data_IF_477903885674
#
_entry.id   IF_477903885674
#
_cell.length_a   1.000
_cell.length_b   1.000
_cell.length_c   1.000
_cell.angle_alpha   90.00
_cell.angle_beta   90.00
_cell.angle_gamma   90.00
#
_symmetry.space_group_name_H-M   'P 1'
#
loop_
_entity.id
_entity.type
_entity.pdbx_description
1 polymer ?
#
# COMPACT_ATOMS: atom_id res chain seq x y z
N UNK A 1 -24.09 -20.64 -15.11
CA UNK A 1 -24.65 -19.76 -15.71
C UNK A 1 -23.33 -19.30 -16.94
N UNK A 2 -24.00 -18.42 -17.97
CA UNK A 2 -23.15 -18.37 -19.16
C UNK A 2 -21.99 -16.81 -18.78
N UNK A 3 -20.76 -16.95 -18.64
CA UNK A 3 -20.16 -16.06 -18.23
C UNK A 3 -19.91 -14.24 -18.86
N UNK A 4 -21.03 -14.28 -20.24
CA UNK A 4 -21.70 -12.89 -19.92
C UNK A 4 -22.68 -12.37 -19.43
N UNK A 5 -23.79 -13.36 -18.79
CA UNK A 5 -24.83 -12.90 -17.78
C UNK A 5 -24.36 -12.78 -16.45
N UNK A 6 -22.90 -13.73 -15.83
CA UNK A 6 -22.51 -13.19 -14.65
C UNK A 6 -21.88 -11.64 -14.60
N UNK A 7 -21.23 -11.75 -15.48
CA UNK A 7 -20.43 -9.97 -15.74
C UNK A 7 -21.49 -9.32 -15.85
N UNK A 8 -22.52 -9.09 -16.80
CA UNK A 8 -23.77 -8.74 -16.36
C UNK A 8 -24.23 -8.09 -15.08
N UNK A 9 -24.17 -9.20 -14.91
CA UNK A 9 -24.76 -9.28 -13.04
C UNK A 9 -23.94 -8.65 -12.16
N UNK A 10 -22.62 -8.77 -12.35
CA UNK A 10 -21.52 -8.48 -11.40
C UNK A 10 -21.54 -6.93 -11.63
N UNK A 11 -21.59 -6.81 -13.10
CA UNK A 11 -21.40 -4.95 -13.36
C UNK A 11 -22.29 -3.90 -12.97
N UNK A 12 -23.63 -4.58 -13.01
CA UNK A 12 -25.08 -3.84 -12.05
C UNK A 12 -24.58 -3.60 -10.79
N UNK A 13 -24.47 -4.60 -9.86
CA UNK A 13 -24.22 -4.67 -9.11
C UNK A 13 -23.24 -3.81 -8.23
N UNK A 14 -22.14 -3.90 -8.75
CA UNK A 14 -21.04 -2.95 -8.98
C UNK A 14 -21.12 -1.45 -9.11
N UNK A 15 -22.11 -1.49 -10.48
CA UNK A 15 -22.55 0.00 -10.73
C UNK A 15 -23.68 0.73 -9.33
N UNK A 16 -24.69 -0.32 -8.36
CA UNK A 16 -25.26 0.08 -7.78
C UNK A 16 -24.36 0.58 -6.28
N UNK A 17 -23.27 -0.51 -6.18
CA UNK A 17 -22.47 -0.29 -4.80
C UNK A 17 -21.33 1.00 -5.13
N UNK A 18 -20.94 1.16 -6.68
CA UNK A 18 -19.78 2.60 -6.79
C UNK A 18 -21.24 3.77 -6.69
N UNK A 19 -21.98 4.00 -7.10
CA UNK A 19 -23.35 5.06 -6.51
C UNK A 19 -23.56 4.88 -5.21
N UNK A 20 -23.74 4.14 -4.45
CA UNK A 20 -23.90 4.14 -3.04
C UNK A 20 -23.08 4.57 -2.71
N UNK A 21 -21.59 4.23 -2.64
CA UNK A 21 -20.56 4.83 -1.98
C UNK A 21 -20.31 6.22 -2.20
N UNK A 22 -20.92 6.53 -3.37
CA UNK A 22 -20.08 8.12 -4.18
C UNK A 22 -21.50 8.62 -3.53
N UNK A 23 -22.31 8.69 -3.56
CA UNK A 23 -23.46 9.54 -2.65
C UNK A 23 -23.66 9.16 -1.35
N UNK A 24 -23.26 8.50 -0.69
CA UNK A 24 -23.04 8.43 1.09
C UNK A 24 -21.94 9.47 1.03
N UNK A 25 -21.07 9.68 0.05
CA UNK A 25 -19.38 10.17 0.86
C UNK A 25 -19.86 11.88 0.43
N UNK A 26 -20.88 11.86 -0.79
CA UNK A 26 -21.20 13.42 -0.91
C UNK A 26 -22.00 14.13 -0.26
N UNK A 27 -22.85 13.32 0.43
CA UNK A 27 -23.88 13.58 1.74
C UNK A 27 -23.37 13.86 2.77
N UNK A 28 -22.40 12.91 3.57
CA UNK A 28 -22.33 12.58 4.55
C UNK A 28 -20.92 13.01 5.00
N UNK A 29 -19.90 13.55 3.66
CA UNK A 29 -18.61 14.00 3.61
C UNK A 29 -17.68 12.31 3.94
N UNK A 30 -16.62 12.77 3.41
CA UNK A 30 -14.92 11.47 3.65
C UNK A 30 -14.65 12.43 5.03
N UNK A 31 -14.89 11.10 6.00
CA UNK A 31 -13.84 11.24 6.86
C UNK A 31 -12.46 10.77 7.44
N UNK A 32 -12.74 9.14 6.76
CA UNK A 32 -11.31 8.66 7.13
C UNK A 32 -11.34 7.13 6.14
N UNK A 33 -10.04 6.65 5.46
CA UNK A 33 -9.72 5.57 5.16
C UNK A 33 -10.41 4.39 6.23
N UNK A 34 -10.95 2.84 5.99
CA UNK A 34 -11.15 1.96 6.76
C UNK A 34 -9.91 1.09 6.77
N UNK A 35 -9.55 0.95 8.28
CA UNK A 35 -8.20 0.22 8.52
C UNK A 35 -8.86 -1.00 8.81
N UNK A 36 -7.81 -2.28 9.20
CA UNK A 36 -7.84 -3.18 10.26
C UNK A 36 -8.98 -2.82 11.85
N UNK A 37 -10.00 -3.28 11.64
CA UNK A 37 -10.76 -3.41 12.64
C UNK A 37 -9.41 -2.95 14.57
N UNK A 38 -10.12 -1.97 15.10
CA UNK A 38 -9.00 -1.60 16.59
C UNK A 38 -9.53 -3.19 17.22
N UNK A 39 -10.20 -3.55 17.11
CA UNK A 39 -11.64 -5.05 18.93
C UNK A 39 -10.65 -6.07 18.31
N UNK A 40 -9.94 -5.84 17.17
CA UNK A 40 -9.21 -7.85 17.24
C UNK A 40 -7.70 -7.03 17.09
N UNK A 41 -6.77 -7.22 18.60
CA UNK A 41 -5.48 -7.24 18.59
C UNK A 41 -4.95 -8.15 18.22
N UNK A 42 -5.01 -9.20 18.43
CA UNK A 42 -4.34 -10.40 17.80
C UNK A 42 -3.85 -10.13 16.17
N UNK A 43 -5.33 -10.27 15.41
CA UNK A 43 -5.19 -10.34 14.07
C UNK A 43 -4.69 -8.87 13.93
N UNK A 44 -4.63 -7.67 14.50
CA UNK A 44 -3.62 -6.61 13.84
C UNK A 44 -2.53 -6.74 14.11
N UNK A 45 -1.58 -7.63 14.72
CA UNK A 45 -0.64 -7.92 15.23
C UNK A 45 0.21 -8.98 14.12
N UNK A 46 -0.71 -9.81 13.80
CA UNK A 46 -0.74 -10.68 12.30
C UNK A 46 -0.66 -9.91 11.25
N UNK A 47 -1.45 -9.10 10.64
CA UNK A 47 -1.29 -8.06 9.48
C UNK A 47 0.05 -7.23 9.65
N UNK A 48 0.75 -7.36 10.72
CA UNK A 48 1.75 -6.33 11.09
C UNK A 48 2.66 -7.05 10.66
N UNK A 49 2.74 -8.21 11.37
CA UNK A 49 3.85 -9.51 10.68
C UNK A 49 3.86 -9.60 9.28
N UNK A 50 2.57 -9.65 8.52
CA UNK A 50 2.54 -10.16 7.00
C UNK A 50 2.88 -9.19 6.49
N UNK A 51 2.98 -8.07 6.85
CA UNK A 51 3.16 -6.51 5.42
C UNK A 51 4.76 -7.07 6.39
N UNK A 52 5.63 -6.87 7.92
CA UNK A 52 6.75 -7.13 7.40
C UNK A 52 7.66 -7.82 6.60
N UNK A 53 6.86 -9.67 6.84
CA UNK A 53 7.72 -10.47 6.62
C UNK A 53 7.33 -10.41 5.06
N UNK A 54 6.17 -9.79 4.17
CA UNK A 54 6.11 -9.50 2.87
C UNK A 54 7.32 -8.25 2.06
N UNK A 55 7.32 -7.62 2.90
CA UNK A 55 8.49 -6.38 2.34
C UNK A 55 10.15 -7.27 2.19
N UNK A 56 10.16 -7.94 3.55
CA UNK A 56 11.98 -8.44 3.82
C UNK A 56 11.68 -9.78 2.82
N UNK A 57 10.80 -10.15 1.95
CA UNK A 57 10.73 -11.16 1.33
C UNK A 57 11.07 -10.99 0.02
N UNK A 58 10.32 -9.71 -0.40
CA UNK A 58 10.23 -9.15 -1.83
C UNK A 58 11.79 -7.91 -1.84
N UNK A 59 12.63 -7.72 -0.76
CA UNK A 59 13.74 -6.82 -0.70
C UNK A 59 14.55 -7.53 -1.75
N UNK A 60 15.38 -6.78 -2.56
CA UNK A 60 16.86 -7.33 -3.27
C UNK A 60 17.65 -8.36 -2.89
N UNK A 61 18.07 -9.25 -3.17
CA UNK A 61 19.08 -10.06 -2.12
C UNK A 61 20.22 -9.20 -1.95
N UNK A 62 20.30 -8.00 -2.44
CA UNK A 62 21.58 -7.28 -1.76
C UNK A 62 21.31 -6.11 -0.69
N UNK A 63 20.23 -6.25 -0.62
CA UNK A 63 19.37 -5.27 -0.11
C UNK A 63 18.92 -5.94 1.87
N UNK A 64 19.72 -5.10 2.54
CA UNK A 64 19.27 -5.71 4.04
C UNK A 64 18.69 -4.29 4.87
N UNK A 65 17.42 -4.36 5.44
CA UNK A 65 17.08 -3.35 6.45
C UNK A 65 18.04 -3.10 7.42
N UNK A 66 18.84 -3.38 7.92
CA UNK A 66 19.96 -3.18 9.11
C UNK A 66 20.97 -2.09 8.20
N UNK A 67 21.05 -1.08 9.70
CA UNK A 67 21.18 0.08 8.99
C UNK A 67 20.89 1.06 8.22
N UNK A 68 19.58 0.57 7.68
CA UNK A 68 18.96 2.11 6.75
C UNK A 68 17.97 2.84 7.74
N UNK A 69 18.23 4.13 6.69
CA UNK A 69 17.08 4.98 7.10
C UNK A 69 15.59 4.67 6.05
N UNK A 70 14.63 4.52 7.06
CA UNK A 70 13.53 3.70 6.41
C UNK A 70 12.24 4.26 6.80
N UNK A 71 11.44 4.93 4.94
CA UNK A 71 10.48 5.69 5.08
C UNK A 71 9.14 4.77 4.48
N UNK A 72 7.98 4.65 5.33
CA UNK A 72 7.10 4.02 5.69
C UNK A 72 5.99 5.33 4.74
N UNK A 73 5.24 5.11 3.76
CA UNK A 73 4.12 5.49 3.38
C UNK A 73 2.46 4.84 3.24
N UNK A 74 1.96 5.87 4.18
CA UNK A 74 0.50 5.32 4.54
C UNK A 74 0.49 3.99 5.59
N UNK A 75 1.04 3.95 6.71
CA UNK A 75 0.95 3.37 7.52
C UNK A 75 -0.12 2.59 8.04
N UNK A 76 -1.17 3.20 8.06
CA UNK A 76 -2.46 3.14 8.22
C UNK A 76 -2.83 3.49 10.35
N UNK A 77 -3.61 2.35 10.64
CA UNK A 77 -3.52 2.52 12.19
C UNK A 77 -2.59 1.73 12.70
N UNK A 78 -1.80 1.44 12.51
CA UNK A 78 -0.18 0.75 12.87
C UNK A 78 1.10 1.53 12.38
N UNK A 79 1.67 2.02 13.35
CA UNK A 79 3.27 1.77 13.48
C UNK A 79 3.87 0.54 14.16
N UNK A 80 3.53 -0.04 13.83
CA UNK A 80 4.01 -1.27 14.91
C UNK A 80 5.35 -2.17 13.76
N UNK A 81 4.80 -1.92 12.45
CA UNK A 81 5.50 -2.48 11.29
C UNK A 81 7.03 -1.40 11.67
N UNK A 82 6.89 0.08 11.72
CA UNK A 82 8.06 0.22 12.11
C UNK A 82 8.97 -0.29 13.12
N UNK A 83 8.35 -0.54 13.80
CA UNK A 83 9.16 -1.29 15.51
C UNK A 83 9.60 -2.37 15.28
N UNK A 84 8.97 -3.09 14.05
CA UNK A 84 9.61 -4.42 13.63
C UNK A 84 10.76 -4.17 12.75
N UNK A 85 10.42 -3.09 12.22
CA UNK A 85 11.83 -2.47 11.28
C UNK A 85 12.78 -2.03 11.63
N UNK A 86 13.02 -1.25 12.97
CA UNK A 86 13.57 -1.32 14.27
C UNK A 86 14.27 -2.35 14.78
N UNK A 87 13.64 -3.62 15.10
CA UNK A 87 14.45 -4.84 15.64
C UNK A 87 14.39 -5.52 14.53
N UNK A 88 14.82 -5.36 13.43
CA UNK A 88 15.09 -5.76 12.65
C UNK A 88 16.65 -5.00 11.89
N UNK A 89 16.69 -4.22 12.66
CA UNK A 89 18.57 -3.10 12.72
C UNK A 89 18.15 -2.04 11.99
N UNK A 90 16.70 -1.74 11.20
CA UNK A 90 16.67 -0.36 10.68
C UNK A 90 17.56 1.07 11.85
N UNK A 91 18.14 1.77 10.86
CA UNK A 91 18.98 2.66 11.72
C UNK A 91 17.66 4.00 12.28
N UNK A 92 16.91 4.11 11.03
CA UNK A 92 15.63 4.79 11.42
C UNK A 92 14.28 4.60 11.11
N UNK A 93 13.00 4.88 11.43
CA UNK A 93 12.08 4.89 10.80
C UNK A 93 11.30 6.42 10.87
N UNK A 94 11.09 6.51 9.66
CA UNK A 94 9.87 7.84 9.78
C UNK A 94 8.84 7.28 8.43
N UNK A 95 7.70 7.21 9.38
CA UNK A 95 6.09 7.04 8.83
C UNK A 95 5.58 8.38 8.39
N UNK A 96 5.02 8.58 7.16
CA UNK A 96 4.10 9.56 6.57
C UNK A 96 2.68 9.12 6.54
N UNK A 97 1.32 9.97 6.89
CA UNK A 97 0.18 9.66 6.25
C UNK A 97 -0.26 10.56 5.62
N UNK A 98 -1.57 11.19 5.25
CA UNK A 98 -2.65 11.87 4.80
C UNK A 98 -3.36 11.66 6.56
N UNK A 99 -3.26 11.07 7.39
CA UNK A 99 -4.56 11.04 7.93
C UNK A 99 -4.18 10.69 9.36
N UNK A 100 -4.17 10.78 10.66
CA UNK A 100 -3.73 10.35 11.92
C UNK A 100 -4.64 9.02 12.34
N UNK A 101 -4.32 8.05 11.69
CA UNK A 101 -4.63 6.89 11.65
C UNK A 101 -4.43 6.33 12.90
N UNK A 102 -2.78 6.31 13.11
CA UNK A 102 -2.55 5.57 14.15
C UNK A 102 -2.10 6.36 15.78
N UNK A 103 -2.76 7.45 16.27
CA UNK A 103 -2.39 8.78 16.37
C UNK A 103 -2.36 7.89 17.67
N UNK A 104 -3.43 7.27 17.95
CA UNK A 104 -4.10 6.40 19.13
C UNK A 104 -3.47 5.21 19.46
N UNK A 105 -2.39 4.53 19.19
CA UNK A 105 -1.43 3.42 19.05
C UNK A 105 -0.35 3.25 20.08
N UNK A 106 -0.87 2.79 20.93
CA UNK A 106 0.32 2.55 22.36
C UNK A 106 1.39 1.70 22.13
N UNK A 107 2.29 2.68 22.94
CA UNK A 107 4.04 1.65 22.71
C UNK A 107 3.55 0.30 23.03
N UNK A 108 2.66 -0.33 24.24
CA UNK A 108 2.52 -0.89 24.45
C UNK A 108 2.47 -2.19 23.38
N UNK A 109 1.52 -1.92 22.04
CA UNK A 109 1.25 -2.60 21.35
C UNK A 109 2.35 -3.13 20.20
N UNK A 110 2.75 -1.98 20.02
CA UNK A 110 4.48 -1.98 19.19
C UNK A 110 5.55 -3.31 20.11
N UNK A 111 4.94 -2.80 21.19
CA UNK A 111 6.41 -4.05 21.75
C UNK A 111 5.73 -5.26 21.58
N UNK A 112 3.96 -5.93 21.88
CA UNK A 112 3.61 -7.21 21.64
C UNK A 112 3.74 -7.30 20.40
N UNK A 113 3.77 -6.68 19.22
CA UNK A 113 4.20 -6.87 18.20
C UNK A 113 5.71 -7.43 17.74
N UNK A 114 6.33 -6.78 18.30
CA UNK A 114 8.06 -7.43 18.69
C UNK A 114 8.13 -8.66 19.46
N UNK A 115 7.48 -8.67 20.43
CA UNK A 115 7.80 -9.86 21.31
C UNK A 115 6.83 -11.05 20.94
N UNK A 116 6.33 -11.30 19.79
CA UNK A 116 5.03 -11.84 19.32
C UNK A 116 5.60 -12.27 17.61
N UNK A 117 6.55 -11.39 17.32
CA UNK A 117 7.36 -11.67 16.27
C UNK A 117 8.17 -13.33 16.14
N UNK A 118 7.60 -14.04 14.99
CA UNK A 118 8.14 -15.75 14.97
C UNK A 118 9.53 -15.48 13.66
N UNK A 119 10.38 -14.37 14.08
CA UNK A 119 11.57 -14.72 12.82
C UNK A 119 12.91 -14.62 14.00
N UNK A 120 14.03 -14.22 13.29
CA UNK A 120 15.10 -14.13 14.21
C UNK A 120 15.41 -12.80 14.13
N UNK A 121 15.44 -12.29 15.15
CA UNK A 121 15.74 -11.26 15.72
C UNK A 121 16.98 -10.98 16.66
N UNK A 122 17.74 -9.95 16.37
CA UNK A 122 19.02 -10.06 17.32
C UNK A 122 18.24 -9.49 18.46
N UNK A 123 18.91 -9.70 19.98
CA UNK A 123 18.41 -9.24 20.74
C UNK A 123 18.71 -7.65 21.32
N UNK A 124 19.98 -7.25 20.87
CA UNK A 124 20.58 -6.11 20.83
C UNK A 124 19.57 -4.71 19.68
N UNK A 125 19.09 -5.35 18.95
CA UNK A 125 18.24 -4.95 17.75
C UNK A 125 16.92 -4.61 18.74
N UNK A 126 16.16 -5.43 19.21
CA UNK A 126 14.91 -5.78 19.88
C UNK A 126 15.27 -4.36 20.98
N UNK A 127 16.24 -4.47 21.74
CA UNK A 127 16.63 -3.69 22.91
C UNK A 127 16.86 -2.29 22.31
N UNK A 128 17.19 -1.51 21.19
CA UNK A 128 17.23 -0.59 20.57
C UNK A 128 15.49 -0.57 20.00
N UNK A 129 15.40 -1.06 19.50
CA UNK A 129 13.75 -0.47 19.13
C UNK A 129 12.93 -0.37 20.55
N UNK A 130 13.06 -0.73 20.98
CA UNK A 130 12.38 -0.78 22.45
C UNK A 130 12.33 0.24 22.83
N UNK A 131 13.72 1.03 23.29
CA UNK A 131 14.13 2.17 23.92
C UNK A 131 13.66 3.28 22.93
N UNK A 132 13.59 3.33 21.22
CA UNK A 132 13.16 4.02 20.75
C UNK A 132 11.46 4.52 20.31
N UNK A 133 10.84 3.77 21.05
CA UNK A 133 9.49 3.55 21.22
C UNK A 133 8.95 4.09 22.70
N UNK A 134 9.71 4.60 23.73
CA UNK A 134 9.71 5.26 24.96
C UNK A 134 10.24 6.80 24.25
N UNK A 135 9.21 7.56 24.64
CA UNK A 135 9.66 9.37 24.21
C UNK A 135 9.06 9.64 22.80
N UNK A 136 9.76 10.57 22.84
CA UNK A 136 10.07 11.36 21.17
C UNK A 136 11.12 11.36 20.43
N UNK A 137 11.48 9.83 20.02
CA UNK A 137 12.70 9.89 19.94
C UNK A 137 12.95 10.41 18.06
N UNK A 138 14.37 10.36 18.42
CA UNK A 138 14.39 11.04 16.66
C UNK A 138 14.42 9.64 15.88
N UNK A 139 14.76 8.29 16.07
CA UNK A 139 14.86 7.69 15.65
C UNK A 139 13.43 6.80 15.18
N UNK A 140 12.38 7.07 15.67
CA UNK A 140 10.89 6.47 15.19
C UNK A 140 9.75 7.99 15.22
N UNK A 141 9.41 7.96 14.26
CA UNK A 141 8.79 9.48 13.76
C UNK A 141 7.26 9.38 13.08
N UNK A 142 6.43 9.99 13.46
CA UNK A 142 5.27 9.76 12.80
C UNK A 142 4.81 10.63 12.09
N UNK A 143 4.11 11.52 10.87
CA UNK A 143 4.15 12.78 10.20
C UNK A 143 2.74 12.55 9.60
N UNK A 144 1.59 13.43 9.99
CA UNK A 144 0.73 13.75 9.28
C UNK A 144 0.51 15.04 8.57
N UNK A 145 0.15 15.14 6.94
CA UNK A 145 -0.41 16.19 6.61
C UNK A 145 -1.49 15.76 5.60
N UNK A 146 -2.76 16.20 5.23
CA UNK A 146 -3.88 15.99 4.45
C UNK A 146 -3.28 16.30 3.13
N UNK A 147 -2.50 17.55 3.14
CA UNK A 147 -1.94 17.60 1.29
C UNK A 147 -1.26 16.21 0.62
N UNK A 148 -0.28 15.69 2.14
CA UNK A 148 0.67 14.17 1.35
C UNK A 148 1.71 15.05 0.79
N UNK A 149 2.20 16.40 1.34
CA UNK A 149 3.49 16.72 0.65
C UNK A 149 4.72 15.77 1.06
N UNK A 150 5.35 14.91 0.81
CA UNK A 150 6.18 13.63 1.13
C UNK A 150 7.76 14.93 1.71
N UNK A 151 8.53 15.44 0.73
CA UNK A 151 9.52 16.39 1.19
C UNK A 151 9.27 17.43 2.14
N UNK A 152 8.09 17.98 2.35
CA UNK A 152 7.76 19.16 3.32
C UNK A 152 7.60 18.24 4.61
N UNK A 153 7.09 16.79 4.92
CA UNK A 153 6.54 16.14 5.95
C UNK A 153 7.93 15.65 6.81
N UNK A 154 8.92 15.10 5.30
CA UNK A 154 10.29 14.45 5.97
C UNK A 154 11.14 15.22 6.34
N UNK A 155 11.17 16.52 6.09
CA UNK A 155 12.07 18.15 6.58
C UNK A 155 13.12 17.60 6.18
N UNK A 156 13.61 17.72 5.33
CA UNK A 156 15.24 17.56 4.80
C UNK A 156 15.98 16.33 5.16
N UNK A 157 15.08 15.05 5.23
CA UNK A 157 15.44 13.84 6.09
C UNK A 157 15.67 12.96 4.23
N UNK A 158 16.45 11.99 4.09
CA UNK A 158 16.89 11.41 3.08
C UNK A 158 16.83 9.30 3.43
N UNK A 159 16.19 8.97 2.62
CA UNK A 159 15.72 7.54 3.01
C UNK A 159 16.63 6.47 2.55
N UNK A 160 17.23 5.73 2.38
CA UNK A 160 17.61 4.47 1.56
C UNK A 160 16.95 3.16 1.38
N UNK A 161 15.83 3.43 2.31
CA UNK A 161 14.68 2.33 2.00
C UNK A 161 13.28 2.82 2.11
N UNK A 162 12.44 3.13 0.55
CA UNK A 162 11.34 3.38 0.85
C UNK A 162 10.09 2.32 0.87
N UNK A 163 9.14 2.21 1.78
CA UNK A 163 7.94 1.37 1.57
C UNK A 163 6.71 1.38 1.88
N UNK A 164 5.50 0.95 1.22
CA UNK A 164 4.24 0.95 1.55
C UNK A 164 3.80 -0.52 1.36
N UNK A 165 2.70 -0.63 1.79
CA UNK A 165 1.53 -1.68 1.98
C UNK A 165 0.06 -0.93 1.69
N UNK A 166 -0.21 -1.54 0.89
CA UNK A 166 -1.92 -1.29 0.37
C UNK A 166 -2.36 0.38 0.42
N UNK A 167 -1.39 1.46 0.41
CA UNK A 167 -1.26 2.93 -0.18
C UNK A 167 -1.45 3.54 -1.27
N UNK A 168 -0.75 2.85 -2.10
CA UNK A 168 -0.37 3.33 -3.67
C UNK A 168 -1.56 3.41 -4.64
N UNK A 169 -2.77 2.43 -4.34
CA UNK A 169 -3.85 2.40 -5.28
C UNK A 169 -4.78 3.41 -4.57
N UNK A 170 -3.99 4.24 -3.34
CA UNK A 170 -5.60 5.33 -3.06
C UNK A 170 -4.67 6.88 -3.37
N UNK A 171 -3.45 6.54 -4.17
CA UNK A 171 -2.40 8.09 -4.58
C UNK A 171 -2.95 8.53 -6.06
N UNK A 172 -4.23 9.66 -5.93
CA UNK A 172 -4.75 9.89 -7.33
C UNK A 172 -3.50 10.25 -8.34
N UNK A 173 -2.44 10.55 -8.03
CA UNK A 173 -1.42 11.53 -8.37
C UNK A 173 -0.29 10.79 -8.65
N UNK A 174 -0.14 9.76 -8.72
CA UNK A 174 1.11 8.67 -8.84
C UNK A 174 2.27 9.36 -9.28
N UNK A 175 2.66 10.28 -10.16
CA UNK A 175 3.48 10.93 -10.65
C UNK A 175 4.06 11.94 -9.61
N UNK A 176 2.87 12.79 -9.23
CA UNK A 176 3.49 13.77 -8.26
C UNK A 176 3.64 12.70 -7.00
N UNK A 177 3.24 12.06 -6.72
CA UNK A 177 3.67 11.22 -5.65
C UNK A 177 5.49 10.60 -5.71
N UNK A 178 5.77 9.92 -6.68
CA UNK A 178 6.50 9.49 -7.19
C UNK A 178 7.95 10.80 -7.27
N UNK A 179 7.58 11.83 -7.58
CA UNK A 179 8.58 12.88 -7.78
C UNK A 179 8.93 13.18 -6.41
N UNK A 180 7.97 13.08 -5.60
CA UNK A 180 7.84 13.92 -4.25
C UNK A 180 9.25 13.06 -3.49
N UNK A 181 8.97 11.15 -3.84
CA UNK A 181 9.97 10.04 -3.83
C UNK A 181 11.27 10.81 -3.90
N UNK A 182 11.56 11.33 -5.10
CA UNK A 182 13.25 11.19 -5.64
C UNK A 182 13.34 12.67 -4.98
N UNK A 183 12.72 13.57 -4.16
CA UNK A 183 13.53 14.71 -3.56
C UNK A 183 13.76 13.62 -1.93
N UNK A 184 13.09 12.89 -1.33
CA UNK A 184 13.94 12.44 -0.55
C UNK A 184 14.65 11.08 -0.19
N UNK A 185 15.03 10.44 -1.79
CA UNK A 185 15.89 9.05 -1.84
C UNK A 185 17.02 9.88 -2.34
N UNK A 186 18.03 9.06 -0.82
CA UNK A 186 19.18 9.06 -1.37
C UNK A 186 20.13 8.15 -2.49
N UNK A 187 21.03 8.34 -3.44
CA UNK A 187 21.46 7.57 -4.08
C UNK A 187 21.57 5.78 -3.64
N UNK A 188 21.07 5.18 -4.44
CA UNK A 188 21.04 3.75 -4.01
C UNK A 188 19.85 3.44 -3.04
N UNK A 189 18.82 4.13 -3.28
CA UNK A 189 17.55 4.21 -2.07
C UNK A 189 16.83 3.41 -3.08
N UNK A 190 16.47 2.17 -2.45
CA UNK A 190 15.17 1.21 -3.14
C UNK A 190 13.75 1.71 -2.83
N UNK A 191 13.25 1.64 -3.44
CA UNK A 191 11.67 1.94 -3.19
C UNK A 191 11.01 0.38 -3.43
N UNK A 192 9.96 -0.04 -2.38
CA UNK A 192 9.27 -1.36 -2.28
C UNK A 192 7.82 -0.74 -2.18
N UNK A 193 6.70 -1.22 -2.89
CA UNK A 193 5.75 -1.22 -2.59
C UNK A 193 4.62 -2.17 -2.91
N UNK A 194 3.96 -2.73 -1.96
CA UNK A 194 2.87 -3.79 -2.04
C UNK A 194 1.69 -2.76 -2.32
N UNK A 195 0.95 -3.72 -3.64
CA UNK A 195 -0.24 -2.51 -4.13
C UNK A 195 -1.65 -3.57 -4.07
N UNK A 196 -2.51 -3.53 -3.51
CA UNK A 196 -3.64 -3.82 -3.96
C UNK A 196 -4.55 -3.47 -4.75
N UNK A 197 -5.04 -4.32 -6.15
CA UNK A 197 -5.16 -3.77 -7.61
C UNK A 197 -6.26 -4.36 -7.81
N UNK A 198 -7.32 -4.60 -6.27
CA UNK A 198 -8.48 -4.89 -6.61
C UNK A 198 -9.58 -4.20 -6.22
N UNK A 199 -10.67 -4.40 -6.37
CA UNK A 199 -12.02 -3.84 -5.95
C UNK A 199 -11.96 -4.42 -4.66
N UNK A 200 -12.19 -3.16 -3.64
CA UNK A 200 -12.48 -3.00 -2.23
C UNK A 200 -13.72 -3.15 -1.79
N UNK A 201 -14.34 -3.35 -2.29
CA UNK A 201 -16.23 -3.97 -2.00
C UNK A 201 -16.09 -4.95 -1.69
N UNK A 202 -15.99 -5.35 0.07
CA UNK A 202 -16.05 -7.12 0.03
C UNK A 202 -17.19 -8.15 -0.30
N UNK A 203 -18.34 -7.42 -0.39
CA UNK A 203 -19.26 -7.80 -0.84
C UNK A 203 -19.44 -8.54 -2.17
N UNK A 204 -18.33 -7.77 -3.39
CA UNK A 204 -18.00 -8.35 -4.62
C UNK A 204 -16.66 -8.98 -4.42
N UNK A 205 -15.49 -8.33 -3.48
CA UNK A 205 -13.93 -8.58 -4.18
C UNK A 205 -13.70 -10.10 -4.19
N UNK A 206 -14.35 -10.86 -3.47
CA UNK A 206 -13.95 -12.11 -3.47
C UNK A 206 -14.40 -13.15 -4.93
N UNK A 207 -15.96 -12.56 -5.25
CA UNK A 207 -16.04 -13.30 -6.31
C UNK A 207 -15.76 -12.58 -8.31
N UNK A 208 -15.74 -11.44 -7.90
CA UNK A 208 -15.38 -10.22 -9.11
C UNK A 208 -13.97 -9.24 -8.27
N UNK A 209 -12.89 -9.79 -8.44
CA UNK A 209 -12.08 -9.07 -8.07
C UNK A 209 -11.27 -7.82 -8.53
N UNK A 210 -11.77 -8.05 -9.95
CA UNK A 210 -11.37 -6.99 -11.06
C UNK A 210 -12.34 -5.97 -11.42
N UNK A 211 -13.90 -6.09 -10.58
CA UNK A 211 -15.02 -5.56 -10.48
C UNK A 211 -15.10 -4.16 -11.03
N UNK A 212 -14.10 -3.14 -10.35
CA UNK A 212 -14.05 -1.84 -10.62
C UNK A 212 -13.36 -1.06 -11.76
N UNK A 213 -12.53 -2.29 -12.66
CA UNK A 213 -12.21 -2.25 -14.22
C UNK A 213 -13.56 -2.92 -15.25
N UNK A 214 -14.88 -3.09 -15.16
CA UNK A 214 -15.75 -3.21 -15.67
C UNK A 214 -16.62 -1.84 -16.08
N UNK A 215 -16.25 -0.89 -15.31
CA UNK A 215 -16.72 0.27 -15.74
C UNK A 215 -15.63 1.21 -16.48
N UNK A 216 -15.89 1.88 -17.89
CA UNK A 216 -15.48 2.99 -18.61
C UNK A 216 -15.30 4.19 -17.52
N UNK A 217 -13.56 4.47 -18.03
CA UNK A 217 -13.08 5.91 -17.38
C UNK A 217 -13.93 6.83 -16.68
N UNK A 218 -14.77 7.66 -17.88
CA UNK A 218 -15.23 8.62 -17.90
C UNK A 218 -16.82 8.31 -16.63
N UNK A 219 -17.06 7.51 -16.35
CA UNK A 219 -18.21 6.77 -15.54
C UNK A 219 -17.62 6.71 -14.07
N UNK A 220 -16.28 6.32 -14.04
CA UNK A 220 -15.96 5.58 -13.10
C UNK A 220 -15.36 7.26 -12.03
N UNK A 221 -14.64 8.16 -13.03
CA UNK A 221 -14.63 9.52 -12.66
C UNK A 221 -15.37 10.19 -12.11
N UNK A 222 -17.01 10.20 -13.06
CA UNK A 222 -17.85 10.84 -12.64
C UNK A 222 -18.24 10.44 -11.37
N UNK A 223 -18.00 9.28 -10.85
CA UNK A 223 -18.36 8.87 -9.35
C UNK A 223 -17.14 8.80 -8.48
N UNK A 224 -16.37 9.35 -8.80
CA UNK A 224 -14.97 9.93 -7.96
C UNK A 224 -15.66 10.06 -6.35
N UNK A 225 -14.73 9.42 -5.53
CA UNK A 225 -14.96 9.84 -3.81
C UNK A 225 -13.18 10.06 -3.29
N UNK A 226 -13.01 10.52 -2.36
CA UNK A 226 -11.96 10.35 -2.08
C UNK A 226 -11.63 9.09 -1.22
N UNK A 227 -9.95 8.18 -1.52
CA UNK A 227 -10.06 7.46 -1.32
C UNK A 227 -10.44 5.99 -1.91
N UNK A 228 -11.25 6.49 -2.75
CA UNK A 228 -11.50 5.44 -4.66
C UNK A 228 -10.30 4.56 -4.69
N UNK A 229 -10.05 3.53 -5.22
CA UNK A 229 -8.76 3.13 -5.81
C UNK A 229 -8.58 3.58 -7.21
N UNK A 230 -7.35 4.23 -7.67
CA UNK A 230 -6.87 4.60 -8.74
C UNK A 230 -6.46 4.24 -9.90
N UNK A 231 -7.15 2.68 -10.37
CA UNK A 231 -7.31 2.22 -10.82
C UNK A 231 -5.65 1.56 -11.84
N UNK A 232 -4.88 1.79 -11.09
CA UNK A 232 -3.49 1.97 -12.40
C UNK A 232 -3.24 0.60 -11.88
N UNK A 233 -2.47 -0.16 -13.28
CA UNK A 233 -2.27 -0.92 -13.43
C UNK A 233 -0.33 -1.43 -13.23
N UNK A 234 -0.28 -2.90 -13.31
CA UNK A 234 1.39 -2.98 -13.40
C UNK A 234 2.48 -1.68 -14.37
N UNK A 235 1.72 -1.61 -15.92
CA UNK A 235 2.36 -0.71 -16.72
C UNK A 235 2.04 1.07 -16.15
N UNK A 236 1.41 1.53 -15.75
CA UNK A 236 1.25 2.13 -15.31
C UNK A 236 2.18 2.84 -13.86
N UNK A 237 2.54 1.52 -13.47
CA UNK A 237 3.84 2.25 -12.07
C UNK A 237 5.02 1.88 -12.80
N UNK A 238 5.44 0.89 -13.69
CA UNK A 238 6.92 1.12 -14.09
C UNK A 238 6.86 2.46 -15.14
N UNK A 239 6.03 3.33 -16.16
CA UNK A 239 6.02 4.26 -16.26
C UNK A 239 6.18 5.48 -15.28
N UNK A 240 5.43 5.57 -14.36
CA UNK A 240 6.07 6.58 -13.40
C UNK A 240 6.60 6.62 -13.32
N UNK A 241 7.59 5.51 -12.36
CA UNK A 241 8.86 5.27 -12.01
C UNK A 241 9.59 5.71 -12.44
N UNK A 242 9.60 5.40 -13.81
CA UNK A 242 11.25 5.35 -15.32
C UNK A 242 11.04 7.06 -15.30
N UNK A 243 9.40 7.49 -15.78
CA UNK A 243 9.91 9.24 -15.76
C UNK A 243 10.14 9.96 -14.52
N UNK A 244 10.30 9.74 -13.72
CA UNK A 244 10.29 9.98 -12.25
C UNK A 244 12.20 9.99 -12.09
N UNK A 245 13.19 9.34 -13.04
CA UNK A 245 14.24 8.87 -13.03
C UNK A 245 14.66 7.77 -11.83
N UNK A 246 13.96 6.75 -11.39
CA UNK A 246 14.11 5.27 -11.01
C UNK A 246 14.67 4.67 -12.01
N UNK A 247 15.44 4.08 -11.47
CA UNK A 247 16.36 2.34 -12.44
C UNK A 247 15.33 1.32 -11.61
N UNK A 248 15.74 0.08 -12.89
CA UNK A 248 15.33 -1.26 -12.20
C UNK A 248 13.96 -1.71 -11.87
N UNK A 249 13.55 -0.96 -12.63
CA UNK A 249 11.60 -1.05 -12.06
C UNK A 249 11.39 -2.16 -12.46
N UNK A 250 10.82 -2.93 -11.34
CA UNK A 250 10.27 -4.43 -11.53
C UNK A 250 8.53 -4.62 -11.01
N UNK A 251 7.79 -5.33 -11.47
CA UNK A 251 6.70 -5.26 -11.01
C UNK A 251 6.29 -6.91 -10.69
N UNK A 252 6.36 -7.57 -9.92
CA UNK A 252 6.52 -8.85 -9.39
C UNK A 252 4.71 -9.09 -8.63
N UNK A 253 4.02 -10.21 -9.39
CA UNK A 253 2.87 -10.74 -8.76
C UNK A 253 2.85 -11.31 -7.59
N UNK A 254 2.20 -10.53 -6.56
CA UNK A 254 2.05 -11.00 -5.05
C UNK A 254 1.07 -12.30 -4.93
N UNK A 255 -0.09 -12.07 -5.61
CA UNK A 255 -1.50 -12.50 -6.07
C UNK A 255 -1.74 -12.40 -7.04
N UNK A 256 -2.16 -13.37 -7.91
CA UNK A 256 -2.74 -13.51 -9.02
C UNK A 256 -3.94 -14.50 -9.15
N UNK A 257 -4.90 -14.24 -9.96
CA UNK A 257 -6.30 -15.19 -10.46
C UNK A 257 -5.58 -16.62 -11.09
N UNK A 258 -6.10 -17.16 -10.73
CA UNK A 258 -5.85 -18.60 -10.90
C UNK A 258 -6.36 -18.79 -12.37
N UNK A 259 -5.30 -19.30 -12.89
CA UNK A 259 -5.20 -19.87 -14.34
C UNK A 259 -6.64 -20.34 -15.20
N UNK A 260 -7.62 -21.20 -14.18
CA UNK A 260 -9.15 -21.44 -14.98
C UNK A 260 -10.23 -20.88 -14.48
N UNK A 261 -9.88 -19.36 -13.69
CA UNK A 261 -10.23 -18.37 -13.47
C UNK A 261 -10.15 -17.18 -14.21
N UNK A 262 -9.53 -17.16 -15.04
CA UNK A 262 -8.80 -15.96 -15.73
C UNK A 262 -10.08 -15.47 -16.77
N UNK A 263 -10.19 -16.47 -17.67
CA UNK A 263 -11.03 -16.16 -18.67
C UNK A 263 -12.39 -15.79 -18.46
N UNK A 264 -12.94 -16.21 -17.60
CA UNK A 264 -14.05 -16.15 -16.59
C UNK A 264 -14.39 -14.52 -15.57
N UNK A 265 -13.14 -14.57 -15.17
CA UNK A 265 -13.20 -13.11 -14.29
C UNK A 265 -12.51 -11.61 -15.04
N UNK A 266 -11.48 -11.99 -15.94
CA UNK A 266 -11.19 -11.01 -17.19
C UNK A 266 -11.81 -10.80 -18.18
N UNK A 267 -12.98 -11.73 -18.66
CA UNK A 267 -13.95 -11.26 -20.06
C UNK A 267 -14.76 -9.91 -19.34
N UNK A 268 -15.15 -9.03 -20.25
CA UNK A 268 -16.61 -8.33 -19.86
C UNK A 268 -15.32 -6.60 -19.21
N UNK A 269 -14.28 -6.76 -19.12
CA UNK A 269 -13.37 -5.28 -18.75
C UNK A 269 -13.71 -4.26 -20.16
N UNK A 270 -14.03 -3.04 -19.19
CA UNK A 270 -13.98 -1.80 -19.98
C UNK A 270 -12.68 -1.97 -20.27
N UNK A 271 -12.53 -0.77 -21.59
CA UNK A 271 -11.21 -0.14 -21.93
C UNK A 271 -10.52 0.94 -21.40
N UNK A 272 -9.26 0.45 -20.99
CA UNK A 272 -8.17 -0.25 -21.57
C UNK A 272 -7.67 -1.59 -21.10
N UNK A 273 -8.74 -1.88 -19.98
CA UNK A 273 -8.59 -2.64 -19.33
C UNK A 273 -8.53 -4.31 -19.90
N UNK A 274 -8.95 -4.38 -21.28
CA UNK A 274 -8.99 -5.38 -21.68
C UNK A 274 -8.05 -6.14 -22.59
N UNK A 275 -7.19 -5.10 -22.36
CA UNK A 275 -5.97 -5.48 -23.23
C UNK A 275 -4.76 -6.41 -22.43
N UNK A 276 -3.59 -7.31 -23.01
CA UNK A 276 -2.64 -8.12 -22.02
C UNK A 276 -1.93 -7.16 -21.28
N UNK A 277 -1.50 -6.08 -22.17
CA UNK A 277 -0.81 -4.85 -21.42
C UNK A 277 -1.03 -4.92 -20.06
N UNK A 278 -2.38 -4.82 -19.74
CA UNK A 278 -2.94 -4.32 -18.54
C UNK A 278 -2.58 -5.12 -16.87
N UNK A 279 -2.33 -6.76 -17.55
CA UNK A 279 -1.93 -8.01 -16.44
C UNK A 279 -2.76 -7.80 -15.68
N UNK A 280 -4.14 -7.75 -15.87
CA UNK A 280 -5.73 -8.22 -15.34
C UNK A 280 -5.39 -9.38 -14.72
N UNK A 281 -4.53 -10.72 -14.30
CA UNK A 281 -4.93 -11.37 -13.66
C UNK A 281 -3.95 -10.78 -12.40
N UNK A 282 -3.14 -10.03 -12.34
CA UNK A 282 -2.58 -9.69 -11.23
C UNK A 282 -3.55 -8.75 -10.53
N UNK A 283 -3.85 -9.37 -8.83
CA UNK A 283 -4.93 -9.44 -7.89
C UNK A 283 -3.82 -7.94 -6.83
N UNK A 284 -2.87 -8.88 -6.41
CA UNK A 284 -1.23 -7.59 -5.83
C UNK A 284 -0.26 -7.84 -6.34
N UNK A 285 0.14 -6.51 -6.55
CA UNK A 285 1.37 -6.55 -6.78
C UNK A 285 2.27 -5.77 -6.25
N UNK A 286 3.67 -6.19 -6.43
CA UNK A 286 4.91 -5.45 -5.71
C UNK A 286 5.58 -5.23 -6.48
N UNK A 287 5.55 -3.72 -6.70
CA UNK A 287 6.70 -2.46 -7.34
C UNK A 287 7.91 -2.46 -6.46
N UNK A 288 8.70 -2.75 -6.97
CA UNK A 288 10.34 -2.39 -6.50
C UNK A 288 11.13 -1.44 -8.05
N UNK A 289 12.04 -0.32 -7.07
CA UNK A 289 12.95 0.15 -8.24
C UNK A 289 14.17 0.75 -7.37
N UNK A 290 14.84 1.15 -7.73
CA UNK A 290 16.07 1.78 -7.37
C UNK A 290 15.90 3.47 -7.71
N UNK A 291 16.23 4.19 -6.97
CA UNK A 291 17.21 5.17 -6.91
C UNK A 291 18.61 5.73 -7.53
N UNK A 292 19.23 6.14 -8.58
CA UNK A 292 20.33 6.01 -8.84
C UNK A 292 21.60 7.20 -7.63
#
# INVERSE_FOLDING_TARGET
MPIFLRNLLFTLTGAVILIGVWAKHRLLGYRKPNTVSADNRDARIDYVHDVVQSWLRFLPPDVSVRGRSVLELGPGSSLATGALLLAHGAQTYTAVDAFALAADETAEFRRDAIARFNGNLKQEDIEIAQAALHGASSNFQYHVDAGFNIPALCREKTFDLILSCAAFEHFDAIETTIDGLTKVARSGCVSLHIVDLQTHTNAIRQRDPNNIYRFPTWLYSLLAFPGQPNRKRPIDYVHAFERNGWVDVQVIAAKSIPEDQRKKLMAGLAKPFDTPEMDMHMLDAVVISRYP
#
